data_IF_116875428136
#
_entry.id   IF_116875428136
#
_cell.length_a   1.000
_cell.length_b   1.000
_cell.length_c   1.000
_cell.angle_alpha   90.00
_cell.angle_beta   90.00
_cell.angle_gamma   90.00
#
_symmetry.space_group_name_H-M   'P 1'
#
loop_
_entity.id
_entity.type
_entity.pdbx_description
1 polymer ?
#
# COMPACT_ATOMS: atom_id res chain seq x y z
N UNK A 1 -10.23 -1.05 9.41
CA UNK A 1 -10.19 -0.92 8.24
C UNK A 1 -11.50 -0.97 7.50
N UNK A 2 -11.67 -0.40 6.54
CA UNK A 2 -13.32 -0.39 5.36
C UNK A 2 -11.92 -0.41 3.52
N UNK A 3 -12.92 -2.13 3.39
CA UNK A 3 -12.68 -2.14 2.30
C UNK A 3 -13.30 -1.26 0.88
N UNK A 4 -12.48 -0.77 0.13
CA UNK A 4 -13.20 -0.07 -1.17
C UNK A 4 -13.61 -0.80 -2.29
N UNK A 5 -14.35 -1.34 -2.91
CA UNK A 5 -14.58 -1.85 -4.12
C UNK A 5 -15.63 -1.03 -5.49
N UNK A 6 -14.98 -1.55 -6.48
CA UNK A 6 -15.38 -0.36 -7.61
C UNK A 6 -16.23 -1.83 -8.52
N UNK A 7 -17.54 -1.38 -8.25
CA UNK A 7 -18.51 -2.54 -8.67
C UNK A 7 -18.40 -4.03 -8.49
N UNK A 8 -18.50 -3.99 -7.23
CA UNK A 8 -18.04 -5.42 -6.54
C UNK A 8 -16.65 -6.07 -6.68
N UNK A 9 -15.84 -5.14 -7.32
CA UNK A 9 -14.33 -5.61 -7.39
C UNK A 9 -13.16 -5.43 -6.68
N UNK A 10 -12.44 -6.14 -5.94
CA UNK A 10 -11.06 -5.07 -5.79
C UNK A 10 -10.54 -4.44 -7.03
N UNK A 11 -10.16 -3.15 -7.29
CA UNK A 11 -9.78 -2.25 -7.69
C UNK A 11 -8.28 -2.02 -7.33
N UNK A 12 -7.87 -2.43 -8.34
CA UNK A 12 -6.00 -1.72 -8.61
C UNK A 12 -5.54 -0.26 -8.12
N UNK A 13 -6.79 0.24 -8.89
CA UNK A 13 -6.99 2.17 -8.15
C UNK A 13 -6.97 2.24 -6.93
N UNK A 14 -8.04 1.57 -6.25
CA UNK A 14 -8.26 1.39 -4.71
C UNK A 14 -7.91 1.27 -3.79
N UNK A 15 -6.72 -0.34 -4.01
CA UNK A 15 -6.26 -1.62 -3.57
C UNK A 15 -4.94 -0.84 -2.76
N UNK A 16 -3.94 0.00 -3.68
CA UNK A 16 -2.69 0.49 -3.36
C UNK A 16 -2.89 1.79 -3.18
N UNK A 17 -3.95 2.66 -3.49
CA UNK A 17 -3.87 4.15 -3.21
C UNK A 17 -4.68 4.94 -1.77
N UNK A 18 -5.29 3.37 -1.42
CA UNK A 18 -6.28 3.30 -0.73
C UNK A 18 -7.36 4.26 -0.69
N UNK A 19 -7.91 5.41 0.43
CA UNK A 19 -8.72 6.19 0.39
C UNK A 19 -8.43 7.72 -0.73
N UNK A 20 -7.02 7.48 -1.06
CA UNK A 20 -7.00 8.45 -1.97
C UNK A 20 -7.05 7.78 -3.45
N UNK A 21 -6.72 6.68 -3.91
CA UNK A 21 -7.18 6.17 -5.39
C UNK A 21 -8.78 6.94 -5.56
N UNK A 22 -9.61 6.81 -4.77
CA UNK A 22 -10.98 7.75 -4.84
C UNK A 22 -11.12 8.95 -5.72
N UNK A 23 -10.32 9.68 -4.92
CA UNK A 23 -9.88 11.08 -5.25
C UNK A 23 -9.55 11.21 -6.97
N UNK A 24 -9.62 10.16 -7.74
CA UNK A 24 -9.11 9.88 -8.80
C UNK A 24 -10.87 9.51 -9.94
N UNK A 25 -11.52 9.31 -8.98
CA UNK A 25 -12.76 8.91 -9.94
C UNK A 25 -13.43 10.22 -9.91
N UNK A 26 -14.59 10.66 -11.21
CA UNK A 26 -15.02 11.97 -11.54
C UNK A 26 -16.24 11.50 -10.64
N UNK A 27 -16.87 12.50 -9.78
CA UNK A 27 -18.25 12.01 -8.63
C UNK A 27 -19.46 12.09 -10.20
N UNK A 28 -19.04 12.58 -10.88
CA UNK A 28 -20.13 12.51 -12.56
C UNK A 28 -20.51 11.22 -12.70
N UNK A 29 -18.70 10.08 -12.66
CA UNK A 29 -18.62 8.73 -13.32
C UNK A 29 -19.61 7.50 -12.05
N UNK A 30 -19.73 8.38 -10.64
CA UNK A 30 -20.35 7.34 -9.85
C UNK A 30 -21.95 7.47 -9.81
N UNK A 31 -22.73 6.32 -10.09
CA UNK A 31 -24.06 6.06 -9.68
C UNK A 31 -24.33 5.83 -8.47
N UNK A 32 -23.70 5.30 -7.29
CA UNK A 32 -24.21 4.93 -6.10
C UNK A 32 -22.69 4.46 -5.63
N UNK A 33 -23.40 5.02 -4.13
CA UNK A 33 -21.80 4.46 -3.61
C UNK A 33 -22.81 3.09 -2.23
N UNK A 34 -22.77 1.90 -2.20
CA UNK A 34 -23.21 0.81 -1.19
C UNK A 34 -22.09 0.47 -0.13
N UNK A 35 -23.19 0.46 1.11
CA UNK A 35 -21.95 0.30 2.71
C UNK A 35 -22.47 -0.73 2.71
N UNK A 36 -21.69 -1.59 2.82
CA UNK A 36 -22.20 -3.16 3.42
C UNK A 36 -21.31 -3.55 4.52
N UNK A 37 -22.15 -3.28 5.65
CA UNK A 37 -21.60 -3.34 6.93
C UNK A 37 -21.71 -4.66 7.33
N UNK A 38 -22.45 -5.26 7.02
CA UNK A 38 -22.02 -7.49 7.41
C UNK A 38 -21.90 -7.87 6.09
N UNK A 39 -20.85 -7.68 5.59
CA UNK A 39 -20.29 -8.72 4.61
C UNK A 39 -20.77 -10.09 4.67
N UNK A 40 -21.14 -10.57 3.71
CA UNK A 40 -21.27 -12.36 3.73
C UNK A 40 -20.29 -12.82 3.34
N UNK A 41 -19.71 -13.90 3.07
CA UNK A 41 -18.60 -15.20 3.44
C UNK A 41 -17.94 -14.96 1.81
N UNK A 42 -18.23 -14.11 0.74
CA UNK A 42 -17.89 -14.28 -0.27
C UNK A 42 -16.83 -13.05 -0.14
N UNK A 43 -16.93 -11.76 0.41
CA UNK A 43 -15.92 -10.98 1.11
C UNK A 43 -14.67 -11.30 2.05
N UNK A 44 -13.94 -10.72 1.98
CA UNK A 44 -12.72 -11.43 3.14
C UNK A 44 -12.98 -11.19 4.21
N UNK A 45 -12.85 -12.15 5.02
CA UNK A 45 -13.46 -12.61 6.48
C UNK A 45 -12.49 -12.22 7.24
N UNK A 46 -11.47 -11.12 6.79
CA UNK A 46 -10.09 -10.73 7.85
C UNK A 46 -10.57 -9.29 8.07
N UNK A 47 -10.93 -8.72 9.00
CA UNK A 47 -11.67 -7.88 9.79
C UNK A 47 -11.88 -6.50 9.44
N UNK A 48 -12.67 -6.75 8.68
CA UNK A 48 -12.98 -5.24 7.69
C UNK A 48 -13.89 -4.66 8.78
N UNK A 49 -13.88 -3.53 8.97
CA UNK A 49 -15.27 -2.79 9.51
C UNK A 49 -16.25 -2.61 8.26
N UNK A 50 -16.44 -2.85 7.45
CA UNK A 50 -17.62 -2.77 6.37
C UNK A 50 -16.95 -2.97 4.86
N UNK A 51 -17.60 -2.56 4.08
CA UNK A 51 -17.42 -2.54 2.44
C UNK A 51 -17.74 -1.37 1.99
N UNK A 52 -17.02 -0.34 1.35
CA UNK A 52 -17.39 0.86 0.50
C UNK A 52 -17.48 0.04 -1.08
N UNK A 53 -18.49 -0.04 -1.49
CA UNK A 53 -18.57 -0.41 -3.05
C UNK A 53 -19.34 0.87 -4.17
N UNK A 54 -18.64 1.29 -4.41
CA UNK A 54 -18.71 2.04 -5.85
C UNK A 54 -19.17 1.80 -6.57
N UNK A 55 -20.47 2.36 -6.85
CA UNK A 55 -20.93 1.74 -8.43
C UNK A 55 -20.73 2.72 -9.20
N UNK A 56 -19.93 2.53 -10.58
CA UNK A 56 -20.13 3.47 -11.63
C UNK A 56 -21.21 3.84 -12.30
N UNK A 57 -21.70 4.57 -12.99
CA UNK A 57 -22.49 4.85 -14.29
C UNK A 57 -22.03 3.99 -14.94
N UNK A 58 -23.56 2.98 -15.85
CA UNK A 58 -23.16 2.45 -17.03
C UNK A 58 -22.81 3.71 -17.97
N UNK A 59 -21.81 3.74 -18.44
CA UNK A 59 -21.41 4.76 -19.53
C UNK A 59 -21.79 3.87 -21.13
N UNK A 60 -22.60 3.88 -21.29
CA UNK A 60 -23.24 2.97 -22.71
C UNK A 60 -21.96 3.95 -23.72
N UNK A 61 -21.52 5.11 -23.52
CA UNK A 61 -20.46 5.26 -24.61
C UNK A 61 -19.56 5.26 -24.76
N UNK A 62 -19.57 4.59 -26.12
CA UNK A 62 -18.52 3.96 -26.90
C UNK A 62 -17.57 5.57 -27.10
N UNK A 63 -16.26 5.42 -26.99
CA UNK A 63 -15.74 6.33 -27.31
C UNK A 63 -14.11 6.62 -26.29
N UNK A 64 -13.50 7.68 -26.66
CA UNK A 64 -12.08 7.63 -25.68
C UNK A 64 -12.18 8.74 -24.57
N UNK A 65 -12.12 8.76 -23.69
CA UNK A 65 -12.23 9.68 -22.39
C UNK A 65 -10.95 9.78 -21.60
N UNK A 66 -10.49 10.51 -20.85
CA UNK A 66 -9.43 10.59 -20.25
C UNK A 66 -9.33 11.82 -19.10
N UNK A 67 -8.74 11.84 -17.96
CA UNK A 67 -8.10 13.06 -16.57
C UNK A 67 -6.49 13.22 -17.01
N UNK A 68 -6.57 14.05 -16.83
CA UNK A 68 -4.62 14.44 -16.22
C UNK A 68 -5.14 15.12 -15.51
N UNK A 69 -4.09 14.82 -14.08
CA UNK A 69 -3.79 15.31 -12.97
C UNK A 69 -2.44 16.05 -12.23
N UNK A 70 -2.35 17.23 -12.10
CA UNK A 70 -1.22 18.04 -11.33
C UNK A 70 -1.27 18.27 -10.44
N UNK A 71 -0.75 17.88 -9.36
CA UNK A 71 -0.22 18.16 -8.20
C UNK A 71 1.02 18.78 -7.77
N UNK A 72 1.41 19.54 -6.74
CA UNK A 72 1.94 20.16 -6.57
C UNK A 72 2.41 21.33 -5.05
N UNK A 73 3.32 21.05 -4.15
CA UNK A 73 3.09 21.18 -2.79
C UNK A 73 4.02 21.47 -2.41
N UNK A 74 4.59 21.98 -0.74
CA UNK A 74 5.52 22.70 0.01
C UNK A 74 5.70 21.85 1.18
N UNK A 75 6.41 21.00 2.14
CA UNK A 75 7.83 20.77 1.39
C UNK A 75 7.32 20.09 -0.05
N UNK A 76 8.54 19.68 -1.00
CA UNK A 76 8.14 19.07 -2.35
C UNK A 76 6.90 17.78 -2.41
N UNK A 77 5.97 18.13 -3.00
CA UNK A 77 4.69 16.83 -3.02
C UNK A 77 4.42 17.19 -4.43
N UNK A 78 5.10 16.73 -5.70
CA UNK A 78 5.02 16.71 -6.76
C UNK A 78 3.87 15.06 -7.48
N UNK A 79 2.61 15.22 -8.13
CA UNK A 79 2.34 14.41 -8.82
C UNK A 79 1.24 14.26 -9.79
N UNK A 80 2.30 13.84 -10.92
CA UNK A 80 1.24 13.94 -12.20
C UNK A 80 0.42 12.48 -11.85
N UNK A 81 -1.29 12.57 -12.76
CA UNK A 81 -1.45 11.32 -12.77
C UNK A 81 -1.98 11.69 -14.51
N UNK A 82 -1.89 10.82 -15.27
CA UNK A 82 -2.78 10.11 -16.33
C UNK A 82 -3.87 9.12 -16.37
N UNK A 83 -4.92 9.24 -16.42
CA UNK A 83 -5.34 8.03 -17.03
C UNK A 83 -6.62 8.11 -18.56
N UNK A 84 -6.74 7.00 -19.11
CA UNK A 84 -7.16 7.00 -20.11
C UNK A 84 -7.99 5.85 -20.20
N UNK A 85 -9.14 6.05 -21.06
CA UNK A 85 -10.00 5.04 -21.32
C UNK A 85 -10.72 5.20 -22.62
N UNK A 86 -10.42 3.96 -23.15
CA UNK A 86 -11.40 3.81 -24.70
C UNK A 86 -12.05 2.26 -24.71
N UNK A 87 -13.32 2.58 -25.32
CA UNK A 87 -14.59 1.79 -25.05
C UNK A 87 -15.21 1.91 -26.24
N UNK A 88 -15.54 0.53 -26.82
CA UNK A 88 -15.82 0.21 -27.90
C UNK A 88 -17.18 -0.68 -27.52
N UNK A 89 -18.15 -1.50 -28.28
CA UNK A 89 -19.61 -2.23 -28.20
C UNK A 89 -18.25 -3.40 -27.60
N UNK A 90 -17.64 -3.85 -27.70
CA UNK A 90 -16.85 -5.09 -27.38
C UNK A 90 -15.78 -5.07 -26.64
N UNK A 91 -14.90 -4.19 -26.67
CA UNK A 91 -13.96 -3.88 -25.91
C UNK A 91 -13.71 -2.61 -25.16
N UNK A 92 -13.02 -2.82 -23.78
CA UNK A 92 -12.74 -1.72 -22.72
C UNK A 92 -11.25 -1.60 -22.69
N UNK A 93 -10.54 -0.95 -23.29
CA UNK A 93 -9.39 -0.48 -23.09
C UNK A 93 -8.86 0.46 -21.60
N UNK A 94 -8.22 0.46 -20.39
CA UNK A 94 -8.01 1.35 -19.77
C UNK A 94 -6.34 1.44 -19.04
N UNK A 95 -6.27 2.30 -18.66
CA UNK A 95 -5.02 2.56 -18.18
C UNK A 95 -4.68 3.76 -17.29
N UNK A 96 -4.10 3.53 -16.02
CA UNK A 96 -3.64 4.82 -15.30
C UNK A 96 -2.21 4.80 -15.21
N UNK A 97 -1.22 5.94 -15.57
CA UNK A 97 -0.19 6.08 -14.92
C UNK A 97 0.26 7.13 -13.98
N UNK A 98 0.58 7.01 -12.81
CA UNK A 98 1.33 8.11 -12.11
C UNK A 98 1.89 7.80 -11.45
N UNK A 99 3.27 9.55 -11.59
CA UNK A 99 4.28 9.66 -11.22
C UNK A 99 4.47 10.70 -10.08
N UNK A 100 4.94 10.21 -8.76
CA UNK A 100 4.92 11.00 -8.02
C UNK A 100 6.44 11.20 -7.21
N UNK A 101 6.69 12.56 -6.48
CA UNK A 101 7.90 12.63 -5.74
C UNK A 101 7.64 13.40 -4.82
N UNK A 102 8.07 13.06 -3.68
CA UNK A 102 7.79 13.44 -2.46
C UNK A 102 8.97 13.57 -1.62
N UNK A 103 8.82 14.78 -0.63
CA UNK A 103 9.77 14.92 0.44
C UNK A 103 9.35 15.16 1.98
N UNK A 104 9.30 14.47 3.19
CA UNK A 104 8.58 14.44 4.11
C UNK A 104 9.88 14.77 5.39
N UNK A 105 9.64 15.79 6.09
CA UNK A 105 10.36 15.95 7.04
C UNK A 105 9.45 15.73 8.54
N UNK A 106 10.42 14.38 9.19
CA UNK A 106 9.75 14.35 10.73
C UNK A 106 10.37 14.38 11.87
N UNK A 107 10.03 15.14 12.85
CA UNK A 107 10.61 15.58 14.02
C UNK A 107 9.51 15.15 15.56
N UNK A 108 10.22 14.19 16.29
CA UNK A 108 9.61 13.19 17.44
C UNK A 108 10.50 14.04 18.69
N UNK A 109 9.65 13.68 19.99
CA UNK A 109 10.24 13.54 21.31
C UNK A 109 9.56 12.57 21.57
N UNK A 110 10.96 12.01 22.44
CA UNK A 110 10.37 11.49 22.93
C UNK A 110 10.95 10.81 24.70
N UNK A 111 10.42 11.09 25.45
CA UNK A 111 10.66 11.20 26.71
C UNK A 111 10.25 10.22 27.89
N UNK A 112 10.92 9.42 28.11
CA UNK A 112 10.79 8.03 28.99
C UNK A 112 11.25 8.18 30.76
N UNK A 113 10.74 7.96 31.68
CA UNK A 113 10.86 7.66 32.94
C UNK A 113 11.04 6.44 33.21
N UNK A 114 12.13 5.87 33.77
CA UNK A 114 12.60 4.89 34.60
C UNK A 114 12.14 4.59 36.08
N UNK A 115 11.43 3.26 36.37
CA UNK A 115 11.31 3.19 37.78
C UNK A 115 12.05 2.25 38.34
N UNK A 116 12.50 2.26 39.67
CA UNK A 116 13.16 1.01 40.31
C UNK A 116 12.36 0.76 41.35
N UNK A 117 11.28 -0.01 41.41
CA UNK A 117 9.91 -0.06 42.39
C UNK A 117 8.72 0.84 42.21
N UNK A 118 9.12 1.85 42.91
CA UNK A 118 7.69 3.04 42.84
C UNK A 118 8.79 4.27 42.53
N UNK A 119 10.12 4.30 43.03
CA UNK A 119 11.11 5.64 42.76
C UNK A 119 11.30 5.74 41.10
N UNK A 120 11.46 6.80 40.49
CA UNK A 120 11.82 6.96 39.78
C UNK A 120 13.79 6.60 39.72
N UNK A 121 14.16 6.23 38.69
CA UNK A 121 15.65 5.66 38.93
C UNK A 121 16.34 6.47 37.59
N UNK A 122 16.29 6.95 36.39
CA UNK A 122 16.37 7.82 35.37
C UNK A 122 15.37 8.06 34.19
N UNK A 123 15.69 9.03 33.22
CA UNK A 123 15.19 9.60 32.37
C UNK A 123 15.92 9.54 30.92
N UNK A 124 15.32 9.03 29.85
CA UNK A 124 15.69 8.70 28.59
C UNK A 124 14.81 10.13 27.72
N UNK A 125 16.03 10.79 27.36
CA UNK A 125 15.19 11.76 26.06
C UNK A 125 15.78 11.84 24.68
N UNK A 126 14.73 10.96 23.68
CA UNK A 126 15.15 11.50 22.91
C UNK A 126 14.57 12.18 21.62
N UNK A 127 15.91 12.83 20.84
CA UNK A 127 15.18 13.83 19.70
C UNK A 127 15.64 13.37 18.48
N UNK A 128 14.38 13.20 17.57
CA UNK A 128 14.58 11.91 16.05
C UNK A 128 14.41 14.10 15.61
N UNK A 129 15.18 13.54 14.28
CA UNK A 129 14.67 14.49 13.15
C UNK A 129 15.15 13.32 11.79
N UNK A 130 14.40 13.63 11.02
CA UNK A 130 14.05 12.85 9.98
C UNK A 130 13.88 13.22 8.20
N UNK A 131 14.11 13.05 7.67
CA UNK A 131 14.28 13.71 6.33
C UNK A 131 13.71 12.39 5.27
N UNK A 132 12.77 12.17 4.74
CA UNK A 132 12.62 11.08 4.04
C UNK A 132 12.15 11.93 2.25
N UNK A 133 12.81 11.08 1.19
CA UNK A 133 12.73 11.36 -0.19
C UNK A 133 12.02 10.03 -0.94
N UNK A 134 10.62 10.42 -1.62
CA UNK A 134 10.03 9.28 -2.31
C UNK A 134 10.21 9.78 -3.66
N UNK A 135 10.43 8.64 -4.73
CA UNK A 135 9.99 8.45 -5.83
C UNK A 135 9.44 7.36 -6.30
N UNK A 136 8.34 7.49 -6.91
CA UNK A 136 7.51 6.33 -6.99
C UNK A 136 6.90 6.62 -8.73
N UNK A 137 6.59 5.32 -9.50
CA UNK A 137 6.12 5.47 -10.80
C UNK A 137 5.16 4.22 -10.36
N UNK A 138 4.04 4.65 -11.02
CA UNK A 138 2.49 3.43 -10.27
C UNK A 138 2.05 3.13 -12.19
N UNK A 139 2.16 2.10 -12.96
CA UNK A 139 1.02 2.16 -14.20
C UNK A 139 0.20 0.85 -14.08
N UNK A 140 -1.00 1.36 -14.28
CA UNK A 140 -1.64 0.04 -14.68
C UNK A 140 -2.35 0.33 -15.50
N UNK A 141 -2.71 -1.04 -16.68
CA UNK A 141 -3.41 -1.53 -17.72
C UNK A 141 -4.54 -2.40 -17.51
N UNK A 142 -5.43 -2.38 -18.44
CA UNK A 142 -6.54 -3.52 -18.25
C UNK A 142 -7.12 -3.38 -19.69
N UNK A 143 -7.97 -4.76 -20.10
CA UNK A 143 -8.54 -4.79 -21.07
C UNK A 143 -9.62 -5.74 -20.91
N UNK A 144 -10.80 -5.00 -20.92
CA UNK A 144 -12.41 -6.13 -20.77
C UNK A 144 -13.09 -6.27 -22.24
N UNK A 145 -12.93 -7.57 -22.56
CA UNK A 145 -13.70 -7.82 -23.60
C UNK A 145 -15.18 -8.91 -23.12
N UNK A 146 -16.32 -7.93 -23.96
CA UNK A 146 -17.49 -8.36 -23.72
C UNK A 146 -18.21 -9.38 -24.34
N UNK A 147 -17.95 -10.33 -23.90
CA UNK A 147 -18.44 -11.69 -24.64
C UNK A 147 -20.05 -11.31 -25.35
N UNK A 148 -20.77 -10.70 -24.44
CA UNK A 148 -22.30 -10.53 -24.32
C UNK A 148 -22.64 -9.52 -23.57
N UNK A 149 -24.02 -8.96 -23.72
CA UNK A 149 -24.18 -7.69 -22.76
C UNK A 149 -23.79 -7.93 -21.53
N UNK A 150 -24.30 -9.70 -21.09
CA UNK A 150 -24.53 -10.15 -19.74
C UNK A 150 -22.84 -10.72 -19.16
N UNK A 151 -22.14 -11.03 -19.62
CA UNK A 151 -20.86 -11.13 -19.66
C UNK A 151 -19.23 -10.71 -20.12
N UNK A 152 -18.64 -10.89 -19.41
CA UNK A 152 -17.12 -10.39 -19.37
C UNK A 152 -15.93 -10.62 -19.07
N UNK A 153 -14.94 -10.84 -19.70
CA UNK A 153 -13.78 -11.51 -19.20
C UNK A 153 -12.57 -9.85 -19.41
N UNK A 154 -11.81 -9.71 -18.12
CA UNK A 154 -11.05 -9.04 -18.14
C UNK A 154 -9.69 -9.47 -17.58
N UNK A 155 -8.86 -8.66 -18.33
CA UNK A 155 -7.34 -8.78 -17.84
C UNK A 155 -6.97 -7.88 -17.64
N UNK A 156 -5.78 -7.85 -16.44
CA UNK A 156 -5.55 -6.62 -15.87
C UNK A 156 -4.39 -6.69 -14.80
N UNK A 157 -3.59 -5.41 -15.01
CA UNK A 157 -2.20 -5.42 -14.40
C UNK A 157 -1.75 -4.46 -14.04
N UNK A 158 -1.06 -4.21 -13.18
CA UNK A 158 -0.33 -3.18 -12.45
C UNK A 158 1.41 -3.42 -12.43
N UNK A 159 2.00 -2.33 -12.46
CA UNK A 159 3.57 -2.39 -11.56
C UNK A 159 3.59 -1.13 -10.88
N UNK A 160 4.11 -1.10 -10.24
CA UNK A 160 4.23 -0.40 -9.04
C UNK A 160 6.36 -0.14 -8.93
N UNK A 161 7.00 0.75 -8.81
CA UNK A 161 8.52 1.31 -8.37
C UNK A 161 8.50 2.26 -7.57
N UNK A 162 8.90 1.90 -6.61
CA UNK A 162 9.43 3.17 -5.69
C UNK A 162 10.88 2.84 -4.93
N UNK A 163 11.24 4.39 -5.12
CA UNK A 163 12.75 4.32 -4.17
C UNK A 163 12.45 4.92 -3.10
N UNK A 164 12.99 4.76 -2.01
CA UNK A 164 12.86 5.62 -0.50
C UNK A 164 14.34 5.87 -0.17
N UNK A 165 14.39 7.54 0.20
CA UNK A 165 16.12 7.48 1.08
C UNK A 165 15.60 8.29 2.37
N UNK A 166 16.05 7.43 3.29
CA UNK A 166 15.64 8.07 4.94
C UNK A 166 16.90 8.82 5.54
N UNK A 167 17.20 9.92 5.68
CA UNK A 167 17.96 10.32 6.63
C UNK A 167 17.48 10.79 8.14
N UNK A 168 18.12 10.06 9.11
CA UNK A 168 17.74 10.16 10.48
C UNK A 168 18.84 10.18 11.23
N UNK A 169 18.76 11.71 12.10
CA UNK A 169 19.64 11.60 13.24
C UNK A 169 18.67 11.48 14.39
N UNK A 170 18.98 11.23 15.61
CA UNK A 170 18.74 10.76 16.86
C UNK A 170 19.85 11.03 17.68
N UNK A 171 19.40 12.25 18.64
CA UNK A 171 20.04 12.70 19.69
C UNK A 171 19.33 11.50 20.81
N UNK A 172 20.64 10.67 21.76
CA UNK A 172 19.85 9.98 22.73
C UNK A 172 20.50 10.66 23.83
N UNK A 173 19.87 10.84 25.10
CA UNK A 173 20.36 11.25 26.16
C UNK A 173 19.35 10.44 27.66
N UNK A 174 20.50 9.73 28.35
CA UNK A 174 20.13 9.59 29.49
C UNK A 174 20.34 10.70 30.69
N UNK A 175 19.58 10.65 31.61
CA UNK A 175 19.40 10.99 32.50
C UNK A 175 19.89 11.08 34.08
N UNK A 176 19.95 11.17 35.11
CA UNK A 176 20.27 10.86 36.16
C UNK A 176 18.70 11.50 36.70
N UNK A 177 18.58 10.66 38.29
CA UNK A 177 16.92 11.11 39.09
C UNK A 177 17.31 13.20 39.44
N UNK A 178 18.42 13.30 39.24
CA UNK A 178 18.78 14.34 39.63
C UNK A 178 18.77 15.46 38.28
N UNK A 179 18.55 15.19 37.24
CA UNK A 179 18.31 15.54 35.39
C UNK A 179 19.92 16.31 35.49
N UNK A 180 21.27 14.95 36.08
CA UNK A 180 22.40 15.54 35.58
C UNK A 180 22.72 14.44 34.16
N UNK A 181 23.13 14.91 33.09
CA UNK A 181 23.51 14.68 31.71
C UNK A 181 24.35 13.47 32.18
N UNK A 182 24.17 12.10 31.64
CA UNK A 182 25.21 10.90 32.08
C UNK A 182 25.94 10.05 30.80
N UNK A 183 24.68 9.84 29.99
CA UNK A 183 25.11 9.52 28.61
C UNK A 183 24.88 10.61 27.10
N UNK A 184 25.22 10.88 26.42
CA UNK A 184 24.82 11.57 25.37
C UNK A 184 25.56 10.48 24.41
N UNK A 185 24.39 10.35 23.34
CA UNK A 185 24.83 9.38 22.20
C UNK A 185 23.91 10.04 20.73
N UNK A 186 25.10 10.22 19.59
CA UNK A 186 24.32 10.81 18.58
C UNK A 186 23.95 9.54 17.55
N UNK A 187 22.85 9.06 17.27
CA UNK A 187 23.19 7.88 16.06
C UNK A 187 22.47 8.51 15.07
N UNK A 188 23.33 8.04 14.28
CA UNK A 188 22.69 9.08 12.11
C UNK A 188 22.22 7.49 11.40
N UNK A 189 21.29 7.61 10.75
CA UNK A 189 20.74 6.61 10.18
C UNK A 189 20.55 6.94 8.28
N UNK A 190 21.21 6.47 7.13
CA UNK A 190 20.71 6.70 6.05
C UNK A 190 20.32 5.70 5.44
N UNK A 191 19.34 5.52 5.59
CA UNK A 191 18.64 4.17 4.60
C UNK A 191 18.02 4.48 3.34
N UNK A 192 17.96 3.97 1.88
CA UNK A 192 17.59 3.13 1.06
C UNK A 192 16.95 2.41 0.75
N UNK A 193 15.76 2.35 0.31
CA UNK A 193 14.78 0.68 -0.06
C UNK A 193 14.00 1.35 -1.62
N UNK A 194 14.31 -0.02 -2.12
CA UNK A 194 13.82 -0.10 -3.46
C UNK A 194 12.33 -0.95 -3.46
N UNK A 195 11.60 -0.73 -4.14
CA UNK A 195 10.51 -1.46 -3.86
C UNK A 195 9.71 -1.84 -4.96
N UNK A 196 9.53 -2.88 -5.99
CA UNK A 196 8.75 -3.52 -7.06
C UNK A 196 7.85 -4.25 -7.05
N UNK A 197 6.85 -4.04 -7.19
CA UNK A 197 5.73 -5.01 -7.50
C UNK A 197 4.63 -4.64 -8.46
N UNK A 198 4.29 -6.16 -8.91
CA UNK A 198 3.62 -6.61 -10.15
C UNK A 198 2.36 -7.55 -9.84
N UNK A 199 1.31 -7.26 -10.05
CA UNK A 199 -0.11 -7.69 -10.26
C UNK A 199 -0.50 -8.12 -11.41
N UNK A 200 -0.88 -9.24 -12.08
CA UNK A 200 -1.73 -9.41 -13.31
C UNK A 200 -3.02 -10.02 -12.07
N UNK A 201 -4.09 -9.62 -13.20
CA UNK A 201 -5.42 -10.87 -12.58
C UNK A 201 -6.56 -10.90 -13.88
N UNK A 202 -7.34 -12.14 -14.05
CA UNK A 202 -8.02 -12.66 -15.32
C UNK A 202 -9.40 -12.84 -14.35
N UNK A 203 -10.32 -12.28 -14.58
CA UNK A 203 -11.65 -11.57 -14.31
C UNK A 203 -12.40 -12.38 -15.09
N UNK A 204 -13.25 -13.22 -14.87
CA UNK A 204 -14.84 -13.25 -15.92
C UNK A 204 -16.21 -13.22 -14.77
N UNK A 205 -16.89 -12.31 -15.28
CA UNK A 205 -17.73 -12.33 -14.77
C UNK A 205 -19.48 -12.70 -15.89
N UNK A 206 -20.38 -13.09 -15.10
CA UNK A 206 -21.58 -13.68 -16.06
C UNK A 206 -22.71 -13.51 -15.33
N UNK A 207 -23.35 -12.77 -15.85
CA UNK A 207 -25.12 -12.58 -15.61
C UNK A 207 -25.59 -13.11 -15.68
N UNK A 208 -26.75 -14.23 -15.42
CA UNK A 208 -27.74 -14.84 -15.96
C UNK A 208 -28.87 -14.52 -16.25
N UNK A 209 -29.22 -13.53 -15.76
CA UNK A 209 -30.59 -12.86 -15.67
C UNK A 209 -30.73 -11.27 -14.60
N UNK A 210 -31.55 -10.88 -14.82
CA UNK A 210 -31.81 -9.30 -14.22
C UNK A 210 -32.09 -9.26 -12.82
N UNK A 211 -32.18 -10.60 -11.94
CA UNK A 211 -32.86 -10.80 -10.67
C UNK A 211 -31.20 -10.93 -9.49
N UNK A 212 -30.17 -10.85 -10.47
CA UNK A 212 -29.06 -11.00 -9.55
C UNK A 212 -28.61 -12.19 -9.75
N UNK A 213 -28.58 -13.17 -10.61
CA UNK A 213 -28.11 -14.39 -10.50
C UNK A 213 -27.09 -14.76 -11.22
N UNK A 214 -25.63 -14.75 -11.08
CA UNK A 214 -24.96 -14.62 -11.36
C UNK A 214 -23.46 -15.40 -11.05
N UNK A 215 -22.51 -15.21 -11.77
CA UNK A 215 -21.14 -16.06 -11.51
C UNK A 215 -20.08 -15.48 -11.59
N UNK A 216 -19.49 -14.77 -10.79
CA UNK A 216 -17.23 -14.05 -10.73
C UNK A 216 -16.53 -15.58 -10.39
N UNK A 217 -15.30 -15.47 -11.13
CA UNK A 217 -14.24 -16.25 -10.99
C UNK A 217 -13.17 -14.92 -11.03
N UNK A 218 -12.09 -15.46 -10.77
CA UNK A 218 -10.70 -14.46 -10.23
C UNK A 218 -9.83 -15.49 -10.28
N UNK A 219 -8.58 -14.93 -11.20
CA UNK A 219 -7.29 -15.52 -10.80
C UNK A 219 -6.77 -14.57 -10.68
N UNK A 220 -5.64 -14.02 -9.73
CA UNK A 220 -4.03 -13.63 -9.71
C UNK A 220 -2.97 -13.71 -9.12
N UNK A 221 -2.51 -13.32 -9.58
CA UNK A 221 -0.82 -13.43 -9.06
C UNK A 221 -0.36 -12.40 -8.92
N UNK A 222 0.07 -11.88 -7.73
CA UNK A 222 1.19 -11.08 -7.15
C UNK A 222 2.80 -11.47 -6.78
N UNK A 223 3.82 -10.44 -7.31
CA UNK A 223 5.20 -10.33 -7.20
C UNK A 223 5.78 -8.93 -6.31
N UNK A 224 6.30 -9.28 -5.19
CA UNK A 224 6.82 -8.33 -4.64
C UNK A 224 8.33 -8.16 -4.04
N UNK A 225 9.16 -7.17 -4.37
CA UNK A 225 10.26 -7.30 -3.72
C UNK A 225 10.45 -6.07 -3.32
N UNK A 226 11.46 -6.03 -2.33
CA UNK A 226 11.81 -4.91 -1.54
C UNK A 226 13.28 -5.50 -1.18
N UNK A 227 14.44 -4.30 -1.13
CA UNK A 227 15.39 -3.85 -0.97
C UNK A 227 16.00 -2.72 -0.48
N UNK A 228 16.52 -3.35 1.23
CA UNK A 228 16.26 -1.80 1.87
C UNK A 228 17.96 -2.28 2.12
N UNK A 229 18.70 -1.07 2.33
CA UNK A 229 20.13 -0.75 3.21
C UNK A 229 19.71 0.10 3.81
N UNK A 230 20.81 -0.08 5.03
CA UNK A 230 20.78 1.52 6.18
C UNK A 230 22.36 1.11 6.83
N UNK A 231 22.84 2.84 6.31
CA UNK A 231 24.10 2.64 6.49
C UNK A 231 23.72 3.58 8.23
N UNK A 232 24.28 2.85 9.30
CA UNK A 232 24.18 3.26 10.79
C UNK A 232 25.65 3.97 11.41
N UNK A 233 25.57 5.15 11.85
CA UNK A 233 26.87 5.80 12.54
C UNK A 233 26.28 5.97 14.06
N UNK A 234 26.66 5.63 15.35
CA UNK A 234 26.54 5.94 16.66
C UNK A 234 27.85 6.21 17.49
N UNK A 235 27.85 7.66 17.44
CA UNK A 235 28.50 8.20 18.34
C UNK A 235 28.65 8.67 19.79
N UNK A 236 29.21 8.25 20.26
CA UNK A 236 29.35 8.47 21.96
C UNK A 236 30.09 9.74 22.29
N UNK A 237 29.35 10.94 22.78
CA UNK A 237 29.67 11.50 23.59
C UNK A 237 29.74 11.36 24.91
N UNK A 238 29.30 11.09 25.69
CA UNK A 238 29.17 11.31 27.06
C UNK A 238 28.90 9.79 27.95
N UNK A 239 29.87 9.31 28.69
CA UNK A 239 30.62 10.26 29.71
C UNK A 239 32.16 10.33 29.22
N UNK A 240 32.17 9.55 28.15
CA UNK A 240 33.98 10.17 26.91
C UNK A 240 33.34 9.75 25.97
N UNK A 241 33.92 10.61 25.27
CA UNK A 241 34.31 10.32 23.67
C UNK A 241 34.90 9.37 23.17
N UNK A 242 34.33 8.67 22.65
CA UNK A 242 34.34 6.86 22.07
C UNK A 242 34.66 7.13 20.26
N UNK A 243 35.20 6.22 19.61
CA UNK A 243 35.40 5.61 18.66
C UNK A 243 34.02 5.63 18.04
N UNK A 244 33.51 6.19 16.68
CA UNK A 244 31.92 5.77 15.84
C UNK A 244 32.36 4.69 15.78
N UNK A 245 30.88 3.95 16.07
CA UNK A 245 30.55 2.68 15.71
C UNK A 245 29.87 2.68 14.36
N UNK A 246 30.21 1.82 13.50
CA UNK A 246 29.60 1.53 12.13
C UNK A 246 28.31 0.22 11.88
N UNK A 247 27.66 0.53 11.64
CA UNK A 247 26.53 -0.69 11.39
C UNK A 247 26.05 -1.13 10.08
N UNK A 248 26.01 -1.50 9.11
CA UNK A 248 25.84 -2.13 7.79
C UNK A 248 24.50 -3.24 8.52
N UNK A 249 22.83 -2.52 7.85
CA UNK A 249 21.71 -3.97 7.70
C UNK A 249 21.13 -3.55 6.61
N UNK A 250 21.55 -5.01 5.93
CA UNK A 250 20.84 -5.40 5.02
C UNK A 250 19.28 -6.25 4.83
N UNK A 251 18.49 -5.52 4.42
CA UNK A 251 17.10 -6.51 4.22
C UNK A 251 16.43 -6.59 2.95
N UNK A 252 16.03 -8.08 2.27
CA UNK A 252 15.85 -8.57 1.16
C UNK A 252 14.40 -9.13 1.41
N UNK A 253 13.71 -9.09 0.83
CA UNK A 253 12.00 -9.53 1.68
C UNK A 253 11.57 -9.66 -0.24
N UNK A 254 11.15 -11.03 -0.70
CA UNK A 254 10.38 -11.38 -1.84
C UNK A 254 9.44 -11.92 -1.57
N UNK A 255 8.00 -11.39 -1.70
CA UNK A 255 7.27 -12.10 -1.93
C UNK A 255 6.12 -12.26 -3.15
N UNK A 256 5.42 -13.30 -3.38
CA UNK A 256 4.42 -14.35 -4.49
C UNK A 256 3.47 -14.92 -3.62
N UNK A 257 2.07 -14.06 -4.26
CA UNK A 257 0.92 -14.58 -4.12
C UNK A 257 0.51 -15.26 -5.28
N UNK A 258 -0.81 -16.22 -5.11
CA UNK A 258 -1.31 -16.56 -6.01
C UNK A 258 -3.04 -16.44 -5.07
N UNK A 259 -3.98 -16.07 -5.63
CA UNK A 259 -5.43 -15.94 -5.69
C UNK A 259 -6.49 -16.58 -6.77
N UNK A 260 -6.82 -17.73 -6.26
CA UNK A 260 -7.98 -18.27 -6.79
C UNK A 260 -9.38 -18.24 -5.89
N UNK A 261 -10.37 -17.54 -6.79
CA UNK A 261 -11.68 -17.05 -6.02
C UNK A 261 -13.06 -17.33 -7.29
N UNK A 262 -13.70 -18.51 -6.91
CA UNK A 262 -15.18 -18.37 -7.27
C UNK A 262 -16.00 -17.76 -6.64
N UNK A 263 -17.42 -17.41 -7.26
CA UNK A 263 -18.64 -17.09 -6.40
C UNK A 263 -20.00 -17.39 -7.42
N UNK A 264 -20.76 -17.33 -6.62
CA UNK A 264 -21.93 -17.96 -6.80
C UNK A 264 -23.12 -17.82 -6.56
N UNK A 265 -23.88 -16.36 -6.92
CA UNK A 265 -25.17 -15.75 -6.48
C UNK A 265 -26.27 -16.53 -6.97
N UNK A 266 -27.48 -16.93 -6.24
CA UNK A 266 -28.86 -17.65 -6.90
C UNK A 266 -29.91 -17.31 -6.05
N UNK A 267 -30.37 -16.16 -6.98
CA UNK A 267 -32.15 -15.38 -5.78
C UNK A 267 -32.56 -16.31 -6.54
N UNK A 268 -33.42 -16.94 -5.44
CA UNK A 268 -34.40 -18.18 -5.31
C UNK A 268 -35.85 -17.21 -5.34
N UNK A 269 -36.03 -16.02 -4.63
CA UNK A 269 -37.08 -15.01 -4.85
C UNK A 269 -36.64 -13.45 -4.34
N UNK A 270 -37.30 -12.95 -4.28
CA UNK A 270 -37.36 -11.33 -3.83
C UNK A 270 -36.69 -11.23 -2.36
N UNK A 271 -36.77 -11.92 -1.42
CA UNK A 271 -36.43 -12.56 -0.08
C UNK A 271 -35.59 -13.15 0.03
N UNK A 272 -34.96 -14.33 -0.59
CA UNK A 272 -33.79 -15.67 -0.62
C UNK A 272 -32.99 -15.88 -1.60
N UNK A 273 -31.59 -15.74 -1.04
CA UNK A 273 -30.84 -16.10 -2.25
C UNK A 273 -29.79 -16.88 -1.58
N UNK A 274 -29.40 -17.81 -2.71
CA UNK A 274 -27.97 -18.77 -2.06
C UNK A 274 -26.55 -18.37 -2.71
N UNK A 275 -25.90 -18.49 -1.98
CA UNK A 275 -24.46 -17.92 -2.46
C UNK A 275 -23.20 -19.19 -1.87
N UNK A 276 -22.44 -19.37 -2.98
CA UNK A 276 -21.45 -20.28 -2.69
C UNK A 276 -20.51 -19.50 -3.51
N UNK A 277 -19.01 -19.74 -2.63
CA UNK A 277 -18.27 -19.06 -3.03
C UNK A 277 -16.71 -19.85 -2.29
N UNK A 278 -15.68 -20.21 -3.54
CA UNK A 278 -14.61 -20.56 -2.87
C UNK A 278 -13.39 -19.56 -2.88
N UNK A 279 -12.47 -19.34 -1.97
CA UNK A 279 -11.30 -19.03 -2.04
C UNK A 279 -10.25 -19.39 -1.85
N UNK A 280 -9.25 -19.66 -2.76
CA UNK A 280 -8.03 -19.95 -2.47
C UNK A 280 -6.49 -19.17 -2.73
N UNK A 281 -5.75 -19.34 -1.27
CA UNK A 281 -4.55 -18.03 -1.35
C UNK A 281 -3.58 -19.27 -1.08
N UNK A 282 -2.43 -18.75 -1.96
CA UNK A 282 -1.27 -19.09 -1.70
C UNK A 282 0.15 -18.41 -2.20
N UNK A 283 1.08 -18.09 -0.29
CA UNK A 283 1.76 -17.36 -0.22
C UNK A 283 3.05 -17.76 -0.55
N UNK A 284 3.87 -17.23 -0.75
CA UNK A 284 5.29 -17.74 -0.21
C UNK A 284 6.59 -15.95 -0.16
N UNK A 285 6.95 -16.37 0.84
CA UNK A 285 7.82 -14.62 1.65
C UNK A 285 9.42 -15.44 1.65
N UNK A 286 10.13 -14.92 1.56
CA UNK A 286 10.92 -15.33 1.83
C UNK A 286 11.64 -14.00 2.30
N UNK A 287 12.77 -13.57 3.36
CA UNK A 287 13.60 -12.70 4.47
C UNK A 287 14.55 -13.01 4.14
N UNK A 288 15.64 -12.31 3.65
CA UNK A 288 16.91 -12.62 4.05
C UNK A 288 17.59 -11.17 5.17
N UNK A 289 17.95 -11.31 5.91
CA UNK A 289 18.37 -9.96 7.30
C UNK A 289 19.65 -9.98 7.79
N UNK A 290 20.51 -9.26 7.04
CA UNK A 290 22.25 -9.12 7.13
C UNK A 290 22.58 -7.80 8.28
N UNK A 291 22.71 -8.14 9.24
CA UNK A 291 23.92 -7.05 10.13
C UNK A 291 25.10 -7.57 10.34
N UNK A 292 25.69 -6.19 9.32
CA UNK A 292 27.45 -5.99 9.90
C UNK A 292 27.97 -5.19 10.97
N UNK A 293 28.95 -5.39 11.31
CA UNK A 293 29.69 -4.21 11.81
C UNK A 293 31.14 -4.24 11.51
N UNK A 294 31.41 -2.40 11.29
CA UNK A 294 32.76 -2.33 10.57
C UNK A 294 33.58 -1.78 11.71
N UNK A 295 34.89 -2.75 11.53
CA UNK A 295 35.74 -2.34 13.08
C UNK A 295 36.29 -0.49 12.20
N UNK A 296 36.66 -0.14 13.11
CA UNK A 296 36.97 1.50 12.82
C UNK A 296 38.49 1.50 11.74
N UNK A 297 38.86 0.28 11.20
CA UNK A 297 40.54 -0.02 10.39
C UNK A 297 39.73 -0.37 9.03
N UNK A 298 38.00 -0.29 8.48
CA UNK A 298 37.80 -0.91 7.31
C UNK A 298 37.19 0.31 6.43
N UNK A 299 37.35 1.91 6.89
CA UNK A 299 37.01 3.02 6.74
C UNK A 299 37.82 3.80 5.74
#
# INVERSE_FOLDING_TARGET
>A
NVRILINGKPSGLVGISGPQGLRQLPAESIDKVEVVTSPSARYDAEGTAGILNIILKKQELVGFNGNFSLNAGTPRANRATASLNWRTNKLNFFTTTTIDKSRTKGNSLNNNEYFNGNDPSSYLNETRNSNRDRNSIFNSLGIEYYINEQSSIILSGFHRTSENSNFTNNDIKELSIQNNLESFIIRTEDENEKDDSFQYSLDYDSKFDDKGHKVSARIQYEESSEDEMGDIESLTILPALLPSKFEKVSTLEDQKRVLAQVDYVWPIDENTQFELGYRGTFNSQTNDYVVSYLNSNEI
#
